data_IF_449311716469
#
_entry.id   IF_449311716469
#
_cell.length_a   1.000
_cell.length_b   1.000
_cell.length_c   1.000
_cell.angle_alpha   90.00
_cell.angle_beta   90.00
_cell.angle_gamma   90.00
#
_symmetry.space_group_name_H-M   'P 1'
#
loop_
_entity.id
_entity.type
_entity.pdbx_description
1 polymer ?
#
# COMPACT_ATOMS: atom_id res chain seq x y z
N UNK A 1 -10.77 10.52 5.41
CA UNK A 1 -9.09 10.39 4.38
C UNK A 1 -9.95 10.19 3.03
N UNK A 2 -9.70 10.38 1.78
CA UNK A 2 -10.03 9.86 0.61
C UNK A 2 -9.08 8.76 -0.04
N UNK A 3 -9.28 7.73 0.02
CA UNK A 3 -8.17 6.43 -0.95
C UNK A 3 -8.42 5.74 -1.89
N UNK A 4 -7.59 6.37 -2.85
CA UNK A 4 -8.67 6.03 -4.38
C UNK A 4 -7.82 4.49 -4.28
N UNK A 5 -9.36 3.62 -4.60
CA UNK A 5 -8.98 2.10 -5.02
C UNK A 5 -9.12 1.73 -6.14
N UNK A 6 -7.57 0.80 -6.60
CA UNK A 6 -7.44 -0.15 -7.59
C UNK A 6 -7.50 -1.39 -7.58
N UNK A 7 -8.52 -2.09 -8.28
CA UNK A 7 -8.86 -3.43 -8.34
C UNK A 7 -7.79 -4.15 -9.17
N UNK A 8 -6.70 -3.67 -9.77
CA UNK A 8 -5.54 -4.50 -10.17
C UNK A 8 -4.33 -3.97 -10.04
N UNK A 9 -3.05 -4.63 -9.96
CA UNK A 9 -2.17 -4.21 -9.82
C UNK A 9 -1.07 -3.79 -11.15
N UNK A 10 -2.28 -4.00 -12.32
CA UNK A 10 -1.57 -3.27 -13.84
C UNK A 10 -2.47 -1.95 -13.92
N UNK A 11 -3.31 -1.86 -12.91
CA UNK A 11 -3.58 -0.38 -12.82
C UNK A 11 -3.19 0.41 -12.15
N UNK A 12 -3.27 -0.12 -10.99
CA UNK A 12 -2.31 0.65 -10.02
C UNK A 12 -0.49 0.97 -10.58
N UNK A 13 0.06 0.41 -11.17
CA UNK A 13 1.11 0.42 -11.60
C UNK A 13 0.85 1.97 -12.94
N UNK A 14 0.28 1.95 -13.83
CA UNK A 14 -0.38 2.88 -14.85
C UNK A 14 -0.82 4.53 -14.37
N UNK A 15 -0.88 4.28 -12.74
CA UNK A 15 -1.39 5.85 -12.26
C UNK A 15 -0.11 6.51 -11.58
N UNK A 16 -0.96 7.85 -11.08
CA UNK A 16 0.25 8.82 -10.87
C UNK A 16 -0.64 8.67 -9.62
N UNK A 17 -0.10 8.86 -8.25
CA UNK A 17 -0.70 8.86 -6.82
C UNK A 17 0.36 10.29 -6.51
N UNK A 18 -0.14 11.42 -6.35
CA UNK A 18 -0.09 12.53 -5.79
C UNK A 18 0.78 12.79 -4.10
N UNK A 19 1.89 13.13 -3.68
CA UNK A 19 2.19 13.34 -2.28
C UNK A 19 1.04 14.31 -1.21
N UNK A 20 0.70 13.15 -0.45
CA UNK A 20 0.03 13.18 0.65
C UNK A 20 -1.25 12.38 0.61
N UNK A 21 -1.67 12.12 -0.83
CA UNK A 21 -2.85 11.15 -1.28
C UNK A 21 -2.46 9.35 -0.57
N UNK A 22 -3.69 8.96 -0.58
CA UNK A 22 -3.57 7.49 -0.18
C UNK A 22 -4.19 6.60 -1.29
N UNK A 23 -3.79 5.47 -2.02
CA UNK A 23 -4.03 4.62 -2.29
C UNK A 23 -4.09 2.82 -1.96
N UNK A 24 -5.47 1.80 -2.54
CA UNK A 24 -5.56 1.07 -1.81
C UNK A 24 -5.58 0.26 -2.76
N UNK A 25 -4.79 -1.20 -3.05
CA UNK A 25 -4.36 -2.03 -4.03
C UNK A 25 -4.99 -3.08 -3.65
N UNK A 26 -6.10 -3.82 -4.30
CA UNK A 26 -7.28 -4.69 -3.77
C UNK A 26 -6.83 -5.62 -5.43
N UNK A 27 -5.92 -6.83 -5.28
CA UNK A 27 -5.94 -7.12 -6.76
C UNK A 27 -5.98 -9.00 -6.42
N UNK A 28 -7.32 -9.54 -6.44
CA UNK A 28 -7.97 -11.13 -6.25
C UNK A 28 -6.60 -12.15 -6.84
N UNK A 29 -5.90 -11.79 -7.58
CA UNK A 29 -4.57 -12.85 -8.23
C UNK A 29 -3.19 -12.27 -7.14
N UNK A 30 -3.50 -11.22 -6.15
CA UNK A 30 -2.21 -11.01 -5.74
C UNK A 30 -1.90 -12.19 -4.23
N UNK A 31 -0.87 -12.84 -4.03
CA UNK A 31 -0.35 -13.56 -2.71
C UNK A 31 -0.24 -12.38 -1.49
N UNK A 32 -0.40 -11.72 -0.79
CA UNK A 32 -0.73 -11.11 -0.14
C UNK A 32 0.45 -11.52 1.07
N UNK A 33 0.76 -13.44 1.30
CA UNK A 33 1.62 -13.70 2.32
C UNK A 33 2.96 -13.57 1.42
N UNK A 34 2.65 -14.11 0.44
CA UNK A 34 4.04 -14.48 -0.16
C UNK A 34 4.66 -12.85 -0.63
N UNK A 35 3.66 -11.66 -1.26
CA UNK A 35 4.14 -10.28 -1.04
C UNK A 35 4.78 -9.72 -0.15
N UNK A 36 4.38 -10.34 1.13
CA UNK A 36 4.58 -9.13 2.11
C UNK A 36 5.72 -10.09 2.88
N UNK A 37 6.30 -11.22 2.90
CA UNK A 37 7.24 -12.07 3.82
C UNK A 37 8.55 -11.23 3.84
N UNK A 38 8.90 -10.24 3.08
CA UNK A 38 10.31 -9.89 3.45
C UNK A 38 9.82 -8.02 4.53
N UNK A 39 8.63 -7.79 4.15
CA UNK A 39 8.24 -7.09 5.06
C UNK A 39 8.06 -6.94 6.25
N UNK A 40 8.72 -5.77 7.18
CA UNK A 40 8.72 -5.36 8.76
C UNK A 40 7.62 -5.59 9.41
N UNK A 41 7.45 -5.95 10.88
CA UNK A 41 5.80 -6.14 10.78
C UNK A 41 5.46 -4.76 11.62
N UNK A 42 4.36 -4.00 11.41
CA UNK A 42 3.95 -2.71 11.73
C UNK A 42 2.60 -2.86 12.52
N UNK A 43 2.50 -1.54 13.32
CA UNK A 43 1.19 -1.64 13.96
C UNK A 43 0.63 -0.36 13.04
N UNK A 44 1.16 0.19 12.24
CA UNK A 44 0.87 1.08 11.15
C UNK A 44 0.39 2.44 12.06
N UNK A 45 1.04 2.67 13.27
CA UNK A 45 0.86 3.69 13.80
C UNK A 45 0.68 5.07 13.44
N UNK A 46 1.42 5.48 12.01
CA UNK A 46 1.41 6.37 10.97
C UNK A 46 -0.38 6.93 10.67
N UNK A 47 -1.01 5.68 10.57
CA UNK A 47 -2.52 5.60 10.01
C UNK A 47 -3.39 6.11 11.12
N UNK A 48 -4.62 6.63 10.68
CA UNK A 48 -5.45 7.10 12.24
C UNK A 48 -6.11 5.91 12.50
N UNK A 49 -7.00 5.14 13.22
CA UNK A 49 -7.68 4.29 14.14
C UNK A 49 -8.90 3.98 12.93
N UNK A 50 -9.16 4.61 12.03
CA UNK A 50 -10.53 4.09 11.18
C UNK A 50 -10.16 3.57 10.25
N UNK A 51 -8.90 4.07 10.00
CA UNK A 51 -8.12 3.23 8.37
C UNK A 51 -7.52 1.79 8.63
N UNK A 52 -6.98 1.90 10.39
CA UNK A 52 -6.43 0.58 10.67
C UNK A 52 -7.69 -0.41 11.26
N UNK A 53 -9.22 0.03 11.63
CA UNK A 53 -10.44 -1.01 11.85
C UNK A 53 -10.71 -1.27 10.40
N UNK A 54 -10.66 -0.52 9.60
CA UNK A 54 -11.49 -0.80 8.91
C UNK A 54 -11.36 -2.04 8.20
N UNK A 55 -12.42 -2.93 8.12
CA UNK A 55 -12.12 -4.24 7.43
C UNK A 55 -11.84 -4.62 6.06
N UNK A 56 -12.68 -3.63 5.07
CA UNK A 56 -12.13 -2.94 3.63
C UNK A 56 -11.02 -3.04 3.11
N UNK A 57 -9.87 -2.71 3.76
CA UNK A 57 -8.31 -2.17 3.92
C UNK A 57 -7.47 -3.39 4.50
N UNK A 58 -8.23 -5.05 4.93
CA UNK A 58 -7.77 -6.02 5.64
C UNK A 58 -6.57 -6.90 3.88
N UNK A 59 -7.70 -6.70 3.45
CA UNK A 59 -7.62 -7.59 2.25
C UNK A 59 -6.79 -7.07 0.96
N UNK A 60 -5.77 -6.20 1.24
CA UNK A 60 -4.91 -5.56 0.37
C UNK A 60 -3.73 -4.82 0.60
N UNK A 61 -3.34 -3.77 -0.02
CA UNK A 61 -2.11 -3.38 0.44
C UNK A 61 -2.36 -1.63 0.40
N UNK A 62 -2.99 -0.90 1.28
CA UNK A 62 -2.84 0.56 1.85
C UNK A 62 -1.51 0.81 1.23
N UNK A 63 -1.43 1.88 0.22
CA UNK A 63 -0.18 2.92 0.03
C UNK A 63 -0.31 4.13 0.55
N UNK A 64 0.48 4.74 1.19
CA UNK A 64 0.63 6.43 1.43
C UNK A 64 2.05 6.70 0.47
N UNK A 65 1.64 7.69 -0.02
CA UNK A 65 3.00 8.39 -0.83
C UNK A 65 2.90 9.83 -0.24
N UNK A 66 4.12 10.19 -0.16
CA UNK A 66 5.17 11.13 0.72
C UNK A 66 5.69 12.21 -0.42
N UNK A 67 6.23 12.97 -0.24
CA UNK A 67 7.04 13.53 -1.31
C UNK A 67 8.72 12.86 -1.50
N UNK A 68 8.99 12.16 -0.24
CA UNK A 68 10.44 11.57 -0.12
C UNK A 68 10.02 10.12 -0.50
N UNK A 69 9.30 9.32 -0.12
CA UNK A 69 8.96 7.81 0.26
C UNK A 69 7.58 7.65 -0.39
N UNK A 70 7.27 6.26 -0.02
CA UNK A 70 6.38 5.45 -0.31
C UNK A 70 5.88 4.28 0.43
N UNK A 71 4.85 4.36 1.33
CA UNK A 71 5.02 3.41 2.40
C UNK A 71 3.71 2.36 1.78
N UNK A 72 3.79 1.17 1.85
CA UNK A 72 2.84 -0.11 2.09
C UNK A 72 2.43 -0.64 2.97
N UNK A 73 1.31 -0.79 3.13
CA UNK A 73 0.83 -1.29 4.89
C UNK A 73 -0.01 -2.56 4.04
N UNK A 74 0.46 -4.21 4.55
CA UNK A 74 -0.72 -5.01 4.61
C UNK A 74 -1.30 -5.32 6.41
N UNK A 75 -2.72 -4.64 6.28
CA UNK A 75 -2.82 -4.20 7.55
C UNK A 75 -3.30 -5.70 8.07
N UNK A 76 -4.15 -6.60 7.71
CA UNK A 76 -4.41 -7.91 7.87
C UNK A 76 -3.43 -8.44 8.52
N UNK A 77 -1.98 -8.06 7.93
CA UNK A 77 -0.93 -9.31 8.19
C UNK A 77 -0.27 -8.60 9.29
N UNK A 78 -0.18 -7.20 9.63
CA UNK A 78 0.36 -6.52 10.64
C UNK A 78 1.80 -6.20 10.14
N UNK A 79 2.42 -5.74 8.73
CA UNK A 79 3.15 -5.48 8.22
C UNK A 79 3.41 -4.57 6.74
N UNK A 80 4.35 -3.92 6.83
CA UNK A 80 4.81 -2.76 6.05
C UNK A 80 6.22 -2.36 5.39
N UNK A 81 6.38 -1.78 4.46
CA UNK A 81 7.44 -1.90 3.98
C UNK A 81 7.31 0.13 3.51
N UNK A 82 8.69 0.45 3.47
CA UNK A 82 9.00 1.64 2.89
C UNK A 82 9.97 2.04 2.18
N UNK A 83 9.82 2.24 1.20
CA UNK A 83 10.61 3.00 -0.24
C UNK A 83 11.22 3.84 -0.55
N UNK A 84 12.08 4.76 -0.62
CA UNK A 84 12.62 5.58 -0.99
C UNK A 84 12.02 6.19 -2.39
N UNK A 85 11.81 7.32 -2.29
CA UNK A 85 11.36 7.90 -3.90
C UNK A 85 9.89 8.13 -4.39
N UNK A 86 9.79 7.80 -5.49
CA UNK A 86 8.37 7.96 -6.19
C UNK A 86 7.45 6.44 -6.07
N UNK A 87 6.04 7.24 -6.75
CA UNK A 87 5.16 6.21 -6.28
C UNK A 87 5.44 5.22 -7.41
N UNK A 88 6.08 5.58 -8.96
CA UNK A 88 6.33 5.06 -9.80
C UNK A 88 7.25 4.61 -9.71
N UNK A 89 8.41 4.16 -9.06
CA UNK A 89 9.71 3.88 -8.70
C UNK A 89 9.07 2.34 -7.73
N UNK A 90 8.57 2.88 -6.72
CA UNK A 90 8.32 2.16 -5.58
C UNK A 90 7.13 0.78 -6.10
N UNK A 91 6.26 1.30 -6.74
CA UNK A 91 5.54 0.25 -7.64
C UNK A 91 6.34 -0.52 -8.47
N UNK A 92 7.03 -0.20 -9.73
CA UNK A 92 8.06 -0.97 -10.23
C UNK A 92 8.70 -1.88 -9.35
N UNK A 93 9.06 -1.68 -8.66
CA UNK A 93 10.33 -2.12 -7.29
C UNK A 93 9.56 -3.63 -6.72
N UNK A 94 8.17 -3.39 -6.79
CA UNK A 94 7.39 -4.30 -5.89
C UNK A 94 6.54 -5.16 -7.09
N UNK A 95 6.49 -4.80 -8.11
CA UNK A 95 5.42 -5.84 -9.28
C UNK A 95 5.79 -5.56 -10.27
N UNK A 96 7.37 -4.70 -10.75
CA UNK A 96 7.69 -4.86 -12.17
C UNK A 96 8.70 -5.89 -12.13
#
# INVERSE_FOLDING_TARGET
>A
MEVQEFNSIAEAIKQTVNPGEFCFIKDESMDLTELTEHWDESEASSLDDEVKENPDYQEGILVKVTREKVKFYYLGGGRALCIEGTYSTAMESIFG
#
